data_IF_993455389393
#
_entry.id   IF_993455389393
#
_cell.length_a   1.000
_cell.length_b   1.000
_cell.length_c   1.000
_cell.angle_alpha   90.00
_cell.angle_beta   90.00
_cell.angle_gamma   90.00
#
_symmetry.space_group_name_H-M   'P 1'
#
loop_
_entity.id
_entity.type
_entity.pdbx_description
1 polymer ?
#
# COMPACT_ATOMS: atom_id res chain seq x y z
N UNK A 1 10.13 -27.21 -3.01
CA UNK A 1 10.00 -25.85 -1.80
C UNK A 1 8.44 -25.52 -2.36
N UNK A 2 7.92 -25.56 -1.11
CA UNK A 2 6.49 -25.16 -1.10
C UNK A 2 6.10 -23.66 -1.43
N UNK A 3 5.08 -22.84 -1.50
CA UNK A 3 5.26 -21.68 -2.05
C UNK A 3 5.10 -20.92 -0.46
N UNK A 4 4.60 -19.48 -0.47
CA UNK A 4 4.55 -18.77 0.96
C UNK A 4 3.26 -18.49 0.88
N UNK A 5 2.70 -18.95 2.45
CA UNK A 5 1.37 -17.95 3.26
C UNK A 5 1.46 -16.69 3.70
N UNK A 6 1.03 -16.55 2.47
CA UNK A 6 0.67 -14.40 2.63
C UNK A 6 -0.78 -14.09 3.32
N UNK A 7 -0.78 -13.27 4.31
CA UNK A 7 -1.63 -12.88 4.96
C UNK A 7 -2.04 -11.38 4.31
N UNK A 8 -3.06 -10.82 3.83
CA UNK A 8 -2.74 -9.90 2.98
C UNK A 8 -3.16 -8.58 4.23
N UNK A 9 -4.28 -8.96 5.35
CA UNK A 9 -4.64 -8.22 6.58
C UNK A 9 -5.93 -8.72 7.02
N UNK A 10 -6.72 -7.68 7.78
CA UNK A 10 -7.73 -7.98 8.71
C UNK A 10 -8.51 -7.08 9.06
N UNK A 11 -9.64 -6.39 8.92
CA UNK A 11 -10.48 -5.11 9.09
C UNK A 11 -11.92 -6.19 9.67
N UNK A 12 -11.72 -6.53 11.30
CA UNK A 12 -12.72 -7.01 12.12
C UNK A 12 -13.97 -6.35 12.11
N UNK A 13 -14.95 -6.93 11.15
CA UNK A 13 -16.45 -5.92 11.56
C UNK A 13 -16.87 -5.68 12.92
N UNK A 14 -16.93 -4.27 13.33
CA UNK A 14 -17.63 -3.67 14.15
C UNK A 14 -18.86 -3.11 14.04
N UNK A 15 -19.81 -2.88 15.45
CA UNK A 15 -20.96 -2.29 15.51
C UNK A 15 -20.81 -1.23 16.03
N UNK A 16 -19.58 -0.74 16.82
CA UNK A 16 -19.45 0.46 17.72
C UNK A 16 -18.82 1.45 17.06
N UNK A 17 -19.26 2.70 16.91
CA UNK A 17 -19.27 3.84 15.70
C UNK A 17 -17.63 4.68 15.60
N UNK A 18 -17.13 4.37 17.39
CA UNK A 18 -15.88 5.19 17.53
C UNK A 18 -14.79 3.37 16.92
N UNK A 19 -15.02 2.44 17.20
CA UNK A 19 -14.30 1.19 16.24
C UNK A 19 -14.01 1.35 14.76
N UNK A 20 -15.49 2.12 14.37
CA UNK A 20 -15.25 1.99 13.19
C UNK A 20 -15.04 2.82 12.30
N UNK A 21 -14.44 4.22 13.17
CA UNK A 21 -13.82 5.06 12.48
C UNK A 21 -12.37 5.11 12.52
N UNK A 22 -12.29 4.58 13.86
CA UNK A 22 -10.60 4.13 13.96
C UNK A 22 -10.33 3.13 13.00
N UNK A 23 -11.11 1.76 12.48
CA UNK A 23 -10.86 1.04 11.75
C UNK A 23 -10.69 1.55 10.25
N UNK A 24 -11.09 2.84 10.15
CA UNK A 24 -11.44 3.68 8.88
C UNK A 24 -10.15 4.60 8.36
N UNK A 25 -9.70 4.30 8.96
CA UNK A 25 -8.09 5.53 9.34
C UNK A 25 -6.76 4.53 9.50
N UNK A 26 -7.40 2.99 9.76
CA UNK A 26 -6.44 1.53 9.93
C UNK A 26 -5.74 1.68 11.47
N UNK A 27 -6.44 2.57 11.98
CA UNK A 27 -5.83 2.07 13.68
C UNK A 27 -6.96 1.01 14.66
N UNK A 28 -6.55 0.65 15.55
CA UNK A 28 -7.32 -0.37 16.64
C UNK A 28 -7.09 -1.87 16.33
N UNK A 29 -7.99 -2.27 15.79
CA UNK A 29 -7.94 -3.86 15.48
C UNK A 29 -7.15 -4.31 14.03
N UNK A 30 -7.37 -3.34 13.26
CA UNK A 30 -6.65 -3.69 11.98
C UNK A 30 -5.93 -3.59 11.66
N UNK A 31 -5.63 -5.02 10.95
CA UNK A 31 -3.81 -5.79 10.33
C UNK A 31 -3.91 -5.50 9.58
N UNK A 32 -2.79 -5.25 8.86
CA UNK A 32 -2.55 -4.90 7.79
C UNK A 32 -0.68 -5.63 7.56
N UNK A 33 -0.69 -6.39 6.05
CA UNK A 33 0.87 -6.65 6.29
C UNK A 33 1.29 -5.65 4.78
N UNK A 34 2.75 -5.58 4.70
CA UNK A 34 2.90 -5.25 3.11
C UNK A 34 2.80 -5.91 2.46
N UNK A 35 2.91 -7.01 2.06
CA UNK A 35 2.17 -8.01 0.90
C UNK A 35 0.60 -7.15 0.56
N UNK A 36 0.09 -7.30 1.75
CA UNK A 36 -1.24 -7.01 1.31
C UNK A 36 -1.51 -5.31 0.74
N UNK A 37 -0.54 -4.46 1.58
CA UNK A 37 -0.69 -3.56 1.36
C UNK A 37 -0.03 -2.86 -0.29
N UNK A 38 0.83 -3.50 -0.82
CA UNK A 38 1.31 -3.69 -2.17
C UNK A 38 0.30 -3.97 -2.78
N UNK A 39 -0.63 -5.01 -2.47
CA UNK A 39 -1.65 -5.80 -3.69
C UNK A 39 -3.10 -4.59 -3.54
N UNK A 40 -3.35 -4.00 -2.68
CA UNK A 40 -4.43 -3.18 -2.78
C UNK A 40 -3.44 -2.14 -3.47
N UNK A 41 -2.48 -1.19 -3.68
CA UNK A 41 -2.21 -0.16 -4.41
C UNK A 41 -1.70 -1.04 -6.06
N UNK A 42 -1.88 -2.32 -5.99
CA UNK A 42 -1.25 -2.57 -7.52
C UNK A 42 -3.21 -2.76 -7.97
N UNK A 43 -4.32 -3.16 -6.89
CA UNK A 43 -5.66 -2.97 -7.53
C UNK A 43 -5.79 -2.05 -7.95
N UNK A 44 -5.51 -0.64 -7.61
CA UNK A 44 -5.99 0.14 -8.30
C UNK A 44 -5.05 0.68 -9.28
N UNK A 45 -3.44 0.25 -9.41
CA UNK A 45 -3.00 0.60 -10.40
C UNK A 45 -3.51 -0.07 -11.67
N UNK A 46 -4.24 -1.50 -11.09
CA UNK A 46 -4.42 -2.38 -12.46
C UNK A 46 -5.75 -2.39 -12.75
N UNK A 47 -6.55 -1.50 -11.90
CA UNK A 47 -8.39 -1.68 -12.01
C UNK A 47 -9.02 -2.71 -11.78
N UNK A 48 -8.30 -3.66 -11.33
CA UNK A 48 -8.41 -5.45 -10.41
C UNK A 48 -7.59 -5.70 -9.96
N UNK A 49 -7.73 -6.98 -8.83
CA UNK A 49 -6.87 -7.24 -8.26
C UNK A 49 -6.46 -8.08 -8.87
N UNK A 50 -4.79 -8.20 -8.90
CA UNK A 50 -4.06 -9.24 -9.75
C UNK A 50 -3.68 -10.46 -8.80
N UNK A 51 -3.46 -11.63 -9.46
CA UNK A 51 -3.26 -13.44 -9.02
C UNK A 51 -1.55 -12.63 -8.30
N UNK A 52 -0.73 -12.73 -7.52
CA UNK A 52 -0.04 -12.61 -7.31
C UNK A 52 0.76 -13.87 -7.41
N UNK A 53 2.18 -14.28 -8.02
CA UNK A 53 3.09 -15.37 -8.50
C UNK A 53 4.62 -15.26 -7.31
N UNK A 54 4.52 -16.09 -6.58
CA UNK A 54 6.23 -16.01 -6.10
C UNK A 54 6.86 -17.23 -7.43
N UNK A 55 6.72 -17.93 -7.44
CA UNK A 55 7.05 -18.74 -8.17
C UNK A 55 6.57 -19.60 -9.83
N UNK A 56 7.50 -18.65 -10.63
CA UNK A 56 6.87 -19.12 -12.14
C UNK A 56 6.71 -20.58 -12.37
N UNK A 57 5.48 -20.52 -13.30
CA UNK A 57 4.93 -21.49 -13.31
C UNK A 57 4.22 -22.77 -12.38
N UNK A 58 3.95 -21.93 -10.88
CA UNK A 58 3.44 -22.55 -10.21
C UNK A 58 2.01 -21.54 -10.31
N UNK A 59 1.03 -21.86 -10.54
CA UNK A 59 -0.82 -21.39 -9.83
C UNK A 59 -0.32 -20.70 -8.19
N UNK A 60 -1.20 -19.58 -8.03
CA UNK A 60 -1.29 -19.71 -6.60
C UNK A 60 -2.92 -19.48 -6.47
N UNK A 61 -3.10 -20.40 -5.18
CA UNK A 61 -4.42 -20.62 -4.84
C UNK A 61 -4.74 -19.12 -3.99
N UNK A 62 -6.03 -18.50 -4.07
CA UNK A 62 -6.66 -17.69 -3.70
C UNK A 62 -7.52 -18.02 -2.72
N UNK A 63 -8.14 -17.79 -1.66
CA UNK A 63 -8.76 -18.20 -0.64
C UNK A 63 -9.67 -16.93 -0.56
N UNK A 64 -11.05 -17.36 0.14
CA UNK A 64 -11.46 -15.72 0.72
C UNK A 64 -12.38 -15.47 -0.37
N UNK A 65 -13.06 -14.79 -0.50
CA UNK A 65 -14.68 -13.60 -1.30
C UNK A 65 -13.30 -12.36 -1.80
N UNK A 66 -13.16 -12.54 -2.88
CA UNK A 66 -12.71 -10.77 -3.44
C UNK A 66 -13.32 -10.20 -4.44
N UNK A 67 -14.39 -9.44 -3.87
CA UNK A 67 -15.29 -8.22 -4.02
C UNK A 67 -14.48 -7.57 -5.58
N UNK A 68 -14.87 -7.10 -6.39
CA UNK A 68 -13.95 -6.18 -7.46
C UNK A 68 -14.23 -4.97 -6.90
N UNK A 69 -13.00 -3.95 -7.40
CA UNK A 69 -13.14 -2.65 -7.11
C UNK A 69 -13.93 -2.29 -8.19
N UNK A 70 -14.54 -1.24 -8.34
CA UNK A 70 -15.81 -0.45 -8.74
C UNK A 70 -15.37 0.20 -9.89
N UNK A 71 -15.24 0.88 -10.87
CA UNK A 71 -15.20 1.87 -11.10
C UNK A 71 -14.57 3.42 -10.99
N UNK A 72 -16.24 3.94 -10.04
CA UNK A 72 -16.07 4.67 -9.51
C UNK A 72 -15.24 5.05 -7.99
N UNK A 73 -14.76 3.71 -8.00
CA UNK A 73 -13.62 3.85 -6.67
C UNK A 73 -12.34 3.91 -7.21
N UNK A 74 -11.59 3.47 -8.25
CA UNK A 74 -10.89 3.58 -8.94
C UNK A 74 -10.47 5.28 -9.44
N UNK A 75 -11.25 5.90 -10.49
CA UNK A 75 -11.60 7.29 -10.53
C UNK A 75 -11.63 7.97 -9.62
N UNK A 76 -11.80 7.77 -8.04
CA UNK A 76 -11.50 8.61 -7.00
C UNK A 76 -10.31 8.67 -6.25
N UNK A 77 -9.75 7.16 -6.21
CA UNK A 77 -8.80 6.49 -5.57
C UNK A 77 -7.19 7.27 -6.43
N UNK A 78 -7.32 7.14 -7.56
CA UNK A 78 -5.87 7.50 -8.28
C UNK A 78 -5.80 9.35 -8.30
N UNK A 79 -6.52 10.18 -8.80
CA UNK A 79 -6.31 11.81 -8.54
C UNK A 79 -5.77 12.13 -6.98
N UNK A 80 -6.93 10.80 -6.13
CA UNK A 80 -6.24 11.32 -4.47
C UNK A 80 -4.93 10.82 -4.25
N UNK A 81 -4.73 9.69 -4.58
CA UNK A 81 -3.35 9.27 -4.03
C UNK A 81 -2.09 9.81 -5.12
N UNK A 82 -2.55 10.38 -6.58
CA UNK A 82 -1.70 11.39 -7.36
C UNK A 82 -1.35 12.71 -6.42
N UNK A 83 -2.39 13.53 -5.54
CA UNK A 83 -2.50 14.85 -4.86
C UNK A 83 -1.66 14.30 -3.44
N UNK A 84 -2.05 13.40 -3.17
CA UNK A 84 -0.60 13.02 -2.21
C UNK A 84 0.85 13.00 -2.04
N UNK A 85 1.32 12.84 -3.41
CA UNK A 85 2.42 13.13 -4.24
C UNK A 85 2.82 14.34 -4.66
N UNK A 86 1.99 14.84 -5.42
CA UNK A 86 2.02 16.52 -6.04
C UNK A 86 2.24 17.33 -5.01
N UNK A 87 0.89 17.64 -4.37
CA UNK A 87 0.57 18.31 -2.87
C UNK A 87 0.57 18.02 -1.42
N UNK A 88 0.75 16.70 -1.39
CA UNK A 88 0.79 16.36 0.03
C UNK A 88 1.96 15.78 0.88
N UNK A 89 1.30 15.01 1.90
CA UNK A 89 2.80 13.98 2.69
C UNK A 89 3.73 13.57 2.06
N UNK A 90 3.69 13.16 0.55
CA UNK A 90 4.89 12.27 -0.11
C UNK A 90 5.85 13.08 -0.98
N UNK A 91 5.19 14.84 -0.48
CA UNK A 91 6.25 15.34 -2.08
C UNK A 91 7.51 15.18 -1.86
N UNK A 92 8.46 14.40 -1.29
CA UNK A 92 9.64 14.39 -1.46
C UNK A 92 10.12 13.19 -2.32
N UNK A 93 9.25 12.59 -3.19
CA UNK A 93 9.58 11.44 -3.91
C UNK A 93 9.06 12.06 -5.37
N UNK A 94 8.22 12.97 -5.15
CA UNK A 94 7.62 13.92 -6.81
C UNK A 94 9.03 13.67 -7.76
N UNK A 95 10.16 14.10 -7.75
CA UNK A 95 11.14 13.69 -8.34
C UNK A 95 11.04 12.44 -8.92
N UNK A 96 10.66 11.26 -8.67
CA UNK A 96 10.87 9.79 -8.69
C UNK A 96 10.35 9.34 -10.27
N UNK A 97 10.00 9.94 -11.31
CA UNK A 97 8.15 9.89 -12.25
C UNK A 97 7.26 9.58 -11.33
N UNK A 98 5.75 9.11 -12.28
CA UNK A 98 4.71 9.39 -12.09
C UNK A 98 4.14 8.30 -10.83
N UNK A 99 4.82 8.55 -9.29
CA UNK A 99 4.31 8.33 -8.34
C UNK A 99 3.13 8.49 -7.84
N UNK A 100 1.70 7.46 -7.89
CA UNK A 100 0.72 7.60 -6.94
C UNK A 100 0.84 6.78 -5.16
N UNK A 101 0.34 7.92 -4.43
CA UNK A 101 0.74 6.66 -3.21
C UNK A 101 -0.26 7.18 -1.63
N UNK A 102 -0.30 6.62 -0.88
CA UNK A 102 -0.76 7.04 0.45
C UNK A 102 0.44 6.66 1.32
N UNK A 103 0.27 7.70 2.57
CA UNK A 103 1.25 7.80 3.89
C UNK A 103 0.11 7.38 5.07
N UNK A 104 0.56 6.59 5.73
CA UNK A 104 0.23 6.36 6.61
C UNK A 104 1.33 6.30 8.30
N UNK A 105 0.69 6.62 9.46
CA UNK A 105 0.97 6.15 10.74
C UNK A 105 0.33 5.13 11.56
N UNK A 106 0.75 4.36 11.79
CA UNK A 106 0.14 3.45 12.94
C UNK A 106 0.70 3.58 14.37
N UNK A 107 -0.03 4.23 15.77
CA UNK A 107 0.74 4.26 16.94
C UNK A 107 0.85 3.07 17.65
N UNK A 108 1.53 3.08 18.34
CA UNK A 108 1.53 1.81 19.78
C UNK A 108 2.16 2.83 20.97
N UNK A 109 2.42 1.57 21.90
CA UNK A 109 2.87 2.33 23.02
C UNK A 109 4.46 2.25 22.81
N UNK A 110 5.08 3.72 22.74
CA UNK A 110 6.82 3.94 22.54
C UNK A 110 7.04 4.62 21.33
N UNK A 111 5.54 4.86 20.38
CA UNK A 111 5.82 5.59 19.10
C UNK A 111 5.06 5.00 18.01
N UNK A 112 5.60 5.29 17.12
CA UNK A 112 4.58 5.04 15.50
C UNK A 112 5.15 4.08 14.64
N UNK A 113 4.86 3.34 13.75
CA UNK A 113 4.98 2.88 12.70
C UNK A 113 5.08 3.96 11.73
N UNK A 114 5.65 3.78 10.05
CA UNK A 114 5.85 4.60 8.97
C UNK A 114 5.58 3.97 8.16
N UNK A 115 4.62 4.11 7.67
CA UNK A 115 4.47 3.29 6.37
C UNK A 115 4.04 4.84 5.10
N UNK A 116 3.92 3.99 3.75
CA UNK A 116 4.06 4.48 2.41
C UNK A 116 3.77 3.31 1.72
N UNK A 117 2.72 2.75 0.95
CA UNK A 117 2.40 2.25 -0.17
C UNK A 117 1.64 3.09 -1.23
N UNK A 118 1.56 2.85 -2.75
CA UNK A 118 1.63 3.10 -3.72
C UNK A 118 2.00 2.48 -4.99
N UNK A 119 2.19 3.60 -6.01
CA UNK A 119 2.53 2.55 -7.17
C UNK A 119 3.17 3.74 -8.73
N UNK A 120 4.01 2.95 -9.15
CA UNK A 120 4.65 3.75 -10.04
C UNK A 120 4.87 3.03 -11.37
N UNK A 121 3.67 3.54 -12.52
CA UNK A 121 3.68 2.76 -13.54
C UNK A 121 3.30 1.62 -13.32
N UNK A 122 3.48 0.43 -13.53
CA UNK A 122 3.36 -1.50 -13.19
C UNK A 122 3.77 -1.67 -12.20
N UNK A 123 4.90 -0.64 -11.38
CA UNK A 123 5.68 -0.95 -9.99
C UNK A 123 4.22 -0.92 -8.84
N UNK A 124 3.66 -1.89 -8.12
CA UNK A 124 3.27 -1.23 -6.71
C UNK A 124 3.95 -2.12 -5.49
N UNK A 125 3.96 -0.75 -4.80
CA UNK A 125 4.90 -1.16 -3.35
C UNK A 125 4.51 -0.93 -2.26
N UNK A 126 5.13 -1.08 -1.23
CA UNK A 126 4.56 -0.73 0.33
C UNK A 126 6.10 -0.91 1.00
N UNK A 127 5.87 0.09 1.70
CA UNK A 127 7.38 0.53 2.77
C UNK A 127 7.06 0.79 3.95
N UNK A 128 7.19 -0.17 4.59
CA UNK A 128 6.98 -0.06 6.26
C UNK A 128 8.58 0.06 7.02
N UNK A 129 8.27 0.93 7.92
CA UNK A 129 9.21 1.07 9.18
C UNK A 129 8.84 0.95 10.26
N UNK A 130 9.13 0.01 10.75
CA UNK A 130 8.40 -0.49 12.63
C UNK A 130 9.63 0.46 13.59
N UNK A 131 8.33 1.17 14.08
CA UNK A 131 8.86 1.75 15.05
C UNK A 131 9.84 3.40 14.60
N UNK A 132 9.27 3.48 13.05
CA UNK A 132 10.08 4.27 12.19
C UNK A 132 9.40 5.80 12.74
N UNK A 133 8.31 5.81 13.55
CA UNK A 133 7.72 7.55 13.40
C UNK A 133 7.07 8.32 12.53
N UNK A 134 7.73 9.15 12.19
CA UNK A 134 6.81 9.61 11.07
C UNK A 134 6.76 9.30 9.63
N UNK A 135 5.77 9.21 9.20
CA UNK A 135 5.41 8.59 7.66
C UNK A 135 6.21 9.30 6.77
N UNK A 136 6.99 10.33 6.80
CA UNK A 136 8.43 10.78 6.00
C UNK A 136 9.17 9.82 5.82
N UNK A 137 9.55 9.18 6.71
CA UNK A 137 10.87 7.99 7.08
C UNK A 137 10.63 7.17 5.67
N UNK A 138 9.50 6.55 5.44
CA UNK A 138 8.83 5.61 4.54
C UNK A 138 9.11 6.16 3.04
N UNK A 139 8.81 7.27 2.74
CA UNK A 139 8.87 8.21 1.73
C UNK A 139 10.08 8.10 0.67
N UNK A 140 10.63 8.52 2.39
CA UNK A 140 12.42 8.80 1.97
C UNK A 140 13.54 6.93 1.25
N UNK A 141 12.68 6.36 2.37
CA UNK A 141 12.99 4.90 1.96
C UNK A 141 12.32 4.51 0.49
N UNK A 142 11.47 4.90 -0.02
CA UNK A 142 10.74 4.14 -1.03
C UNK A 142 11.65 5.18 -2.19
N UNK A 143 11.99 6.52 -2.26
CA UNK A 143 12.53 7.37 -2.63
C UNK A 143 14.23 6.61 -3.20
N UNK A 144 14.67 6.50 -2.31
CA UNK A 144 16.24 5.67 -2.71
C UNK A 144 16.00 4.52 -3.30
N UNK A 145 14.90 3.71 -3.08
CA UNK A 145 14.62 2.38 -3.81
C UNK A 145 14.51 3.14 -5.62
N UNK A 146 13.63 4.14 -5.30
CA UNK A 146 13.55 4.57 -6.97
C UNK A 146 14.67 4.82 -7.49
N UNK A 147 15.68 5.52 -6.72
CA UNK A 147 17.01 6.03 -7.05
C UNK A 147 17.55 4.93 -7.56
N UNK A 148 17.69 3.87 -6.80
CA UNK A 148 18.63 2.69 -6.79
C UNK A 148 18.03 1.92 -8.36
N UNK A 149 17.42 2.02 -8.92
CA UNK A 149 16.46 1.25 -9.71
C UNK A 149 17.49 1.62 -10.99
N UNK A 150 17.47 0.89 -12.11
CA UNK A 150 18.30 1.50 -13.64
C UNK A 150 16.91 2.13 -14.57
N UNK A 151 17.89 4.00 -14.88
CA UNK A 151 17.56 4.18 -15.63
C UNK A 151 16.06 3.95 -16.37
N UNK A 152 15.22 5.04 -16.69
CA UNK A 152 14.13 4.41 -17.24
C UNK A 152 13.30 3.47 -16.48
N UNK A 153 13.57 2.38 -15.64
CA UNK A 153 12.82 1.33 -15.47
C UNK A 153 11.60 1.62 -14.67
N UNK A 154 10.21 1.71 -15.92
CA UNK A 154 8.93 1.95 -15.43
C UNK A 154 8.76 3.47 -15.11
N UNK A 155 9.89 4.07 -15.06
CA UNK A 155 9.48 5.96 -15.02
C UNK A 155 8.97 6.74 -16.47
#
# INVERSE_FOLDING_TARGET
MDGITTVTGSVPPTVDLAERTEDGFGQGKVLASPFGMALVAATVAAGKTPVPQLIAGRPTAVEGDATPISQKMIDALRPMMRLVVTNGTAKEIAGCGEVFGKTGEAEFPGGSHSWFAGYRGDLAFASLIVGGGSSEYAVRMTKVMFESLPPGYLA
#
